data_IF_015246600575
#
_entry.id   IF_015246600575
#
_cell.length_a   1.000
_cell.length_b   1.000
_cell.length_c   1.000
_cell.angle_alpha   90.00
_cell.angle_beta   90.00
_cell.angle_gamma   90.00
#
_symmetry.space_group_name_H-M   'P 1'
#
loop_
_entity.id
_entity.type
_entity.pdbx_description
1 polymer ?
#
# COMPACT_ATOMS: atom_id res chain seq x y z
N UNK A 1 4.97 -14.77 14.90
CA UNK A 1 6.27 -14.01 14.71
C UNK A 1 6.45 -14.18 13.13
N UNK A 2 6.62 -15.55 12.63
CA UNK A 2 6.50 -15.57 10.76
C UNK A 2 6.06 -14.41 10.43
N UNK A 3 4.60 -14.23 10.79
CA UNK A 3 4.04 -13.63 9.47
C UNK A 3 4.30 -11.69 10.32
N UNK A 4 4.66 -11.48 11.26
CA UNK A 4 5.34 -10.07 11.48
C UNK A 4 6.55 -9.56 10.51
N UNK A 5 7.52 -10.78 10.59
CA UNK A 5 8.92 -10.74 9.68
C UNK A 5 8.21 -10.60 8.00
N UNK A 6 7.38 -11.28 7.56
CA UNK A 6 7.09 -11.41 6.07
C UNK A 6 6.33 -9.82 6.39
N UNK A 7 5.53 -9.81 6.70
CA UNK A 7 4.48 -8.33 6.55
C UNK A 7 5.99 -7.12 6.21
N UNK A 8 7.15 -7.19 7.23
CA UNK A 8 8.03 -5.94 7.33
C UNK A 8 8.59 -6.36 6.44
N UNK A 9 9.04 -7.52 5.42
CA UNK A 9 9.86 -7.55 4.38
C UNK A 9 9.35 -7.15 3.16
N UNK A 10 7.63 -7.46 2.94
CA UNK A 10 6.73 -7.00 1.94
C UNK A 10 6.51 -5.73 2.05
N UNK A 11 6.46 -4.57 2.82
CA UNK A 11 6.08 -3.85 3.63
C UNK A 11 7.49 -2.47 2.70
N UNK A 12 8.55 -3.44 3.83
CA UNK A 12 10.18 -2.76 2.65
C UNK A 12 10.40 -2.80 1.11
N UNK A 13 9.99 -4.10 0.54
CA UNK A 13 10.10 -4.56 -0.72
C UNK A 13 9.14 -3.21 -1.78
N UNK A 14 7.88 -3.26 -1.23
CA UNK A 14 6.64 -2.20 -1.78
C UNK A 14 7.31 -0.56 -1.16
N UNK A 15 8.11 -0.26 -0.56
CA UNK A 15 8.08 1.00 -0.37
C UNK A 15 9.31 1.40 -1.07
N UNK A 16 10.67 0.22 -1.58
CA UNK A 16 11.95 0.20 -2.35
C UNK A 16 11.50 -0.03 -4.03
N UNK A 17 10.58 -0.73 -4.31
CA UNK A 17 9.45 -0.50 -5.67
C UNK A 17 9.06 0.90 -5.79
N UNK A 18 8.41 1.49 -5.05
CA UNK A 18 7.63 2.51 -5.06
C UNK A 18 8.93 3.94 -5.37
N UNK A 19 9.73 3.81 -4.75
CA UNK A 19 10.81 4.95 -4.69
C UNK A 19 11.74 4.57 -5.87
N UNK A 20 12.39 3.09 -6.10
CA UNK A 20 13.16 3.21 -7.47
C UNK A 20 12.52 2.11 -8.50
N UNK A 21 11.60 2.28 -9.06
CA UNK A 21 10.48 1.18 -9.80
C UNK A 21 11.25 0.82 -10.89
N UNK A 22 12.10 0.79 -11.60
CA UNK A 22 13.23 0.14 -12.19
C UNK A 22 14.19 -0.17 -11.94
N UNK A 23 14.48 -0.64 -10.53
CA UNK A 23 15.62 -1.62 -10.13
C UNK A 23 15.44 -2.80 -10.47
N UNK A 24 17.08 -3.27 -10.04
CA UNK A 24 17.24 -4.82 -11.19
C UNK A 24 16.54 -5.93 -10.37
N UNK A 25 16.05 -5.73 -8.98
CA UNK A 25 15.40 -6.44 -8.64
C UNK A 25 13.63 -6.81 -9.12
N UNK A 26 13.06 -5.45 -9.23
CA UNK A 26 12.06 -5.19 -9.51
C UNK A 26 11.28 -5.52 -11.38
N UNK A 27 12.62 -5.61 -12.44
CA UNK A 27 12.82 -6.08 -13.67
C UNK A 27 12.91 -7.75 -13.51
N UNK A 28 13.97 -8.01 -12.54
CA UNK A 28 13.83 -9.65 -12.28
C UNK A 28 12.30 -10.11 -12.14
N UNK A 29 11.44 -9.77 -11.00
CA UNK A 29 10.25 -10.01 -10.26
C UNK A 29 9.45 -9.80 -11.66
N UNK A 30 9.44 -8.84 -12.76
CA UNK A 30 8.83 -8.83 -13.50
C UNK A 30 8.98 -9.41 -15.03
N UNK A 31 10.27 -10.06 -15.00
CA UNK A 31 10.75 -10.67 -16.24
C UNK A 31 11.12 -9.57 -17.04
N UNK A 32 11.37 -8.32 -16.79
CA UNK A 32 11.68 -7.02 -17.43
C UNK A 32 13.43 -7.46 -18.24
N UNK A 33 13.79 -7.45 -19.20
CA UNK A 33 15.01 -7.66 -19.28
C UNK A 33 15.83 -6.67 -19.62
N UNK A 34 17.10 -6.70 -19.33
CA UNK A 34 17.86 -5.27 -18.69
C UNK A 34 18.12 -4.14 -19.98
N UNK A 35 18.16 -4.98 -21.06
CA UNK A 35 17.81 -3.92 -22.61
C UNK A 35 16.86 -3.33 -22.52
N UNK A 36 15.50 -3.68 -21.75
CA UNK A 36 14.54 -2.85 -22.41
C UNK A 36 14.17 -1.41 -21.63
N UNK A 37 14.41 -0.21 -22.39
CA UNK A 37 14.10 1.09 -21.66
C UNK A 37 12.24 0.86 -21.20
N UNK A 38 11.95 1.24 -20.11
CA UNK A 38 10.59 1.58 -20.01
C UNK A 38 10.14 2.65 -20.14
N UNK A 39 8.89 2.18 -20.15
CA UNK A 39 8.12 4.18 -20.42
C UNK A 39 7.54 4.23 -19.17
N UNK A 40 7.35 5.27 -18.87
CA UNK A 40 6.81 6.52 -17.64
C UNK A 40 5.41 4.72 -17.28
N UNK A 41 4.75 5.08 -18.40
CA UNK A 41 3.06 4.24 -17.79
C UNK A 41 4.00 2.49 -17.41
N UNK A 42 5.07 2.18 -17.87
CA UNK A 42 5.17 0.87 -17.40
C UNK A 42 6.12 0.79 -15.62
N UNK A 43 6.65 2.00 -15.51
CA UNK A 43 7.27 2.80 -14.20
C UNK A 43 6.17 2.95 -13.12
N UNK A 44 4.98 3.68 -13.26
CA UNK A 44 3.44 3.63 -12.99
C UNK A 44 2.98 2.42 -12.75
N UNK A 45 2.98 1.32 -13.97
CA UNK A 45 2.62 0.11 -12.98
C UNK A 45 3.38 -0.41 -11.72
N UNK A 46 4.71 -0.01 -11.78
CA UNK A 46 5.56 -1.16 -10.93
C UNK A 46 5.04 -0.36 -9.61
N UNK A 47 5.10 1.23 -9.44
CA UNK A 47 4.61 1.80 -8.27
C UNK A 47 3.39 1.05 -7.89
N UNK A 48 2.21 0.97 -8.61
CA UNK A 48 1.31 -0.02 -7.86
C UNK A 48 1.33 -0.78 -7.56
N UNK A 49 1.71 -1.98 -8.48
CA UNK A 49 2.73 -3.08 -7.79
C UNK A 49 3.32 -2.98 -6.35
N UNK A 50 4.17 -1.81 -6.09
CA UNK A 50 4.59 -1.66 -4.88
C UNK A 50 3.79 -1.24 -3.70
N UNK A 51 2.41 -0.41 -4.07
CA UNK A 51 1.51 0.12 -3.25
C UNK A 51 0.95 -1.08 -2.70
N UNK A 52 0.26 -2.25 -3.46
CA UNK A 52 0.01 -3.44 -3.20
C UNK A 52 0.43 -4.33 -2.29
N UNK A 53 1.74 -4.31 -2.73
CA UNK A 53 3.34 -5.15 -2.08
C UNK A 53 3.12 -4.70 -0.31
N UNK A 54 3.11 -3.01 -0.49
CA UNK A 54 2.76 -2.94 0.85
C UNK A 54 1.44 -2.86 1.38
N UNK A 55 0.49 -3.06 1.23
CA UNK A 55 -0.88 -3.40 1.57
C UNK A 55 -1.03 -4.44 1.94
N UNK A 56 -0.56 -5.52 1.10
CA UNK A 56 -0.34 -7.54 1.69
C UNK A 56 0.84 -7.40 2.63
N UNK A 57 1.97 -6.74 3.14
CA UNK A 57 2.79 -6.31 3.95
C UNK A 57 2.00 -6.33 5.39
N UNK A 58 1.12 -5.27 5.19
CA UNK A 58 0.00 -4.54 6.30
C UNK A 58 -0.67 -5.19 7.01
N UNK A 59 -1.09 -5.97 5.91
CA UNK A 59 -2.07 -7.45 6.25
C UNK A 59 -1.40 -8.58 6.92
N UNK A 60 -0.61 -8.49 6.01
CA UNK A 60 0.52 -10.00 6.82
C UNK A 60 0.93 -9.75 8.06
N UNK A 61 1.28 -8.16 8.53
CA UNK A 61 1.34 -7.83 9.85
C UNK A 61 0.53 -8.18 11.41
N UNK A 62 -0.63 -7.55 10.53
CA UNK A 62 -1.48 -7.33 11.45
C UNK A 62 -2.37 -9.12 12.04
N UNK A 63 -2.22 -10.12 10.97
CA UNK A 63 -2.28 -11.62 11.11
C UNK A 63 -1.38 -11.67 12.64
N UNK A 64 -0.51 -11.59 12.24
CA UNK A 64 1.20 -11.67 13.07
C UNK A 64 0.52 -11.35 14.44
N UNK A 65 0.27 -9.85 14.44
CA UNK A 65 0.21 -9.52 15.86
C UNK A 65 -1.17 -10.01 16.64
N UNK A 66 -1.68 -10.61 15.70
CA UNK A 66 -3.39 -10.82 16.42
C UNK A 66 -3.31 -11.93 16.81
N UNK A 67 -2.17 -13.03 16.35
CA UNK A 67 -2.14 -14.30 16.94
C UNK A 67 -0.93 -14.21 17.98
N UNK A 68 -0.60 -13.11 18.28
CA UNK A 68 0.48 -12.75 19.68
C UNK A 68 -0.26 -12.23 20.66
N UNK A 69 -1.51 -11.04 20.18
CA UNK A 69 -2.06 -10.04 21.21
C UNK A 69 -3.34 -10.59 21.38
N UNK A 70 -3.91 -11.77 20.74
CA UNK A 70 -5.33 -12.07 20.56
C UNK A 70 -6.73 -10.77 21.38
N UNK A 71 -6.04 -9.55 20.98
CA UNK A 71 -7.22 -8.68 20.87
C UNK A 71 -7.93 -8.32 19.92
N UNK A 72 -8.82 -8.96 19.57
CA UNK A 72 -10.44 -8.18 19.25
C UNK A 72 -9.97 -6.77 18.95
N UNK A 73 -9.72 -5.93 19.95
CA UNK A 73 -10.42 -4.46 20.19
C UNK A 73 -8.95 -4.10 19.25
N UNK A 74 -7.87 -4.39 19.29
CA UNK A 74 -6.56 -3.69 18.36
C UNK A 74 -6.57 -3.94 17.00
N UNK A 75 -7.02 -5.50 16.33
CA UNK A 75 -7.30 -5.10 15.27
C UNK A 75 -8.52 -4.79 14.30
N UNK A 76 -9.92 -4.57 15.54
CA UNK A 76 -10.69 -3.69 14.81
C UNK A 76 -10.31 -1.79 14.87
N UNK A 77 -9.67 -1.61 15.91
CA UNK A 77 -9.21 -0.20 15.64
C UNK A 77 -8.09 -0.25 14.87
N UNK A 78 -7.15 -0.94 14.34
CA UNK A 78 -6.46 -0.88 13.26
C UNK A 78 -7.01 -0.44 11.72
N UNK A 79 -8.29 -1.44 11.80
CA UNK A 79 -9.18 -1.33 10.64
C UNK A 79 -9.82 -0.24 10.98
N UNK A 80 -10.41 0.25 11.54
CA UNK A 80 -11.08 1.93 11.94
C UNK A 80 -10.06 3.05 11.42
N UNK A 81 -8.85 2.87 11.67
CA UNK A 81 -7.79 3.68 10.93
C UNK A 81 -7.82 3.31 9.70
N UNK A 82 -7.36 2.72 8.93
CA UNK A 82 -6.95 2.34 8.07
C UNK A 82 -8.30 2.60 6.91
N UNK A 83 -9.22 2.51 7.48
CA UNK A 83 -10.78 2.91 6.35
C UNK A 83 -10.36 4.47 6.68
N UNK A 84 -10.57 5.09 7.89
CA UNK A 84 -10.40 6.58 7.80
C UNK A 84 -9.20 7.04 6.99
N UNK A 85 -7.62 6.64 6.84
CA UNK A 85 -6.80 7.25 5.82
C UNK A 85 -7.69 7.22 4.80
N UNK A 86 -7.76 5.65 4.28
CA UNK A 86 -8.35 5.80 2.95
C UNK A 86 -9.42 6.83 2.14
N UNK A 87 -10.35 7.14 3.26
CA UNK A 87 -11.83 7.92 2.90
C UNK A 87 -10.83 9.52 2.86
N UNK A 88 -9.82 9.15 3.84
CA UNK A 88 -8.75 10.98 3.63
C UNK A 88 -8.22 10.84 2.20
N UNK A 89 -7.65 9.72 1.68
CA UNK A 89 -6.81 10.19 0.78
C UNK A 89 -7.97 10.19 -0.70
N UNK A 90 -9.32 9.33 -0.83
CA UNK A 90 -10.05 10.33 -1.34
C UNK A 90 -10.57 11.03 -1.81
N UNK A 91 -11.42 11.25 -0.27
CA UNK A 91 -11.81 12.75 -0.29
C UNK A 91 -11.43 14.29 -0.28
N UNK A 92 -10.16 14.25 0.34
CA UNK A 92 -9.45 15.31 0.57
C UNK A 92 -8.61 15.55 -0.90
N UNK A 93 -8.93 16.18 -1.45
CA UNK A 93 -8.03 16.62 -2.93
C UNK A 93 -7.85 18.04 -2.49
N UNK A 94 -7.89 18.84 -1.42
CA UNK A 94 -7.16 20.48 -0.91
C UNK A 94 -6.39 19.83 0.51
N UNK A 95 -5.98 18.72 0.75
CA UNK A 95 -5.13 18.46 2.03
C UNK A 95 -3.85 19.34 1.81
N UNK A 96 -3.25 19.60 2.98
CA UNK A 96 -1.80 20.16 2.89
C UNK A 96 -0.95 19.17 2.13
N UNK A 97 -0.90 17.55 2.41
CA UNK A 97 -1.04 16.85 1.31
C UNK A 97 -0.79 16.97 -0.40
N UNK A 98 -1.40 17.85 -0.79
CA UNK A 98 -1.83 17.67 -1.95
C UNK A 98 -1.15 18.71 -2.33
N UNK A 99 -0.84 20.27 -1.75
CA UNK A 99 -0.25 21.12 -1.88
C UNK A 99 1.10 21.33 -1.96
N UNK A 100 1.30 20.69 -1.75
CA UNK A 100 3.30 20.15 -2.33
C UNK A 100 3.71 19.77 -3.34
N UNK A 101 2.26 19.24 -3.85
CA UNK A 101 2.61 18.54 -4.74
C UNK A 101 3.32 18.50 -6.21
N UNK A 102 2.79 20.32 -6.34
CA UNK A 102 3.39 21.15 -7.73
C UNK A 102 2.67 21.24 -8.53
N UNK A 103 2.75 22.29 -9.14
CA UNK A 103 1.90 23.38 -10.23
C UNK A 103 2.41 22.27 -11.54
N UNK A 104 2.70 21.17 -11.67
CA UNK A 104 3.49 20.74 -12.86
C UNK A 104 2.18 19.88 -13.66
N UNK A 105 2.27 19.58 -15.01
CA UNK A 105 1.41 19.07 -15.16
C UNK A 105 0.79 17.09 -15.39
N UNK A 106 1.92 16.69 -14.26
CA UNK A 106 1.64 15.26 -13.82
C UNK A 106 0.59 15.27 -12.39
N UNK A 107 0.46 16.41 -11.97
CA UNK A 107 -1.15 16.32 -10.61
C UNK A 107 -1.70 15.58 -11.02
N UNK A 108 -2.60 15.37 -12.44
CA UNK A 108 -3.75 14.26 -12.84
C UNK A 108 -3.28 12.88 -12.51
N UNK A 109 -1.99 12.55 -12.64
CA UNK A 109 -1.18 11.02 -12.22
C UNK A 109 -1.09 11.12 -11.27
N UNK A 110 -0.81 11.62 -10.07
CA UNK A 110 -0.75 11.44 -8.73
C UNK A 110 -2.11 11.81 -8.04
N UNK A 111 -3.01 12.42 -8.30
CA UNK A 111 -4.27 12.17 -7.64
C UNK A 111 -5.28 10.85 -7.82
N UNK A 112 -4.84 10.17 -9.28
CA UNK A 112 -5.03 9.25 -9.49
C UNK A 112 -4.48 8.23 -8.73
N UNK A 113 -3.03 8.25 -8.60
CA UNK A 113 -2.43 7.62 -7.40
C UNK A 113 -3.23 7.39 -5.97
N UNK A 114 -3.23 8.93 -5.57
CA UNK A 114 -3.75 8.43 -4.03
C UNK A 114 -5.14 8.09 -3.87
N UNK A 115 -5.99 8.27 -5.03
CA UNK A 115 -7.34 7.66 -5.16
C UNK A 115 -6.88 5.86 -4.84
N UNK A 116 -6.11 5.22 -6.00
CA UNK A 116 -6.27 4.22 -6.22
C UNK A 116 -5.57 3.31 -4.46
N UNK A 117 -4.77 4.35 -3.86
CA UNK A 117 -4.01 4.16 -2.55
C UNK A 117 -5.15 4.09 -1.16
N UNK A 118 -6.08 4.96 -1.38
CA UNK A 118 -7.13 5.15 -0.65
C UNK A 118 -7.81 4.21 -0.45
N UNK A 119 -8.68 3.68 -1.87
CA UNK A 119 -9.09 2.40 -2.44
C UNK A 119 -8.04 0.91 -1.86
N UNK A 120 -7.43 1.25 -1.71
CA UNK A 120 -6.50 -0.24 -1.72
C UNK A 120 -6.23 -0.24 -0.08
N UNK A 121 -6.39 1.00 0.80
CA UNK A 121 -6.58 0.64 2.33
C UNK A 121 -7.89 0.52 3.03
N UNK A 122 -9.22 1.50 2.27
CA UNK A 122 -10.20 0.79 2.47
C UNK A 122 -10.66 -0.28 2.05
N UNK A 123 -10.48 -0.86 0.97
CA UNK A 123 -10.31 -2.80 1.38
C UNK A 123 -9.74 -3.52 2.22
N UNK A 124 -8.48 -3.26 2.04
CA UNK A 124 -7.71 -3.80 3.17
C UNK A 124 -8.45 -3.58 4.68
N UNK A 125 -9.13 -2.26 5.08
CA UNK A 125 -9.41 -1.82 6.55
C UNK A 125 -10.75 -3.00 6.84
N UNK A 126 -11.59 -2.59 5.41
CA UNK A 126 -12.67 -3.66 5.39
C UNK A 126 -12.29 -4.81 5.83
N UNK A 127 -11.57 -5.86 5.01
CA UNK A 127 -11.47 -7.17 5.09
C UNK A 127 -10.51 -7.71 6.80
N UNK A 128 -10.04 -6.39 7.31
CA UNK A 128 -9.37 -6.34 8.44
C UNK A 128 -10.31 -6.46 9.75
N UNK A 129 -11.29 -5.71 9.38
CA UNK A 129 -12.84 -5.92 10.03
C UNK A 129 -13.79 -7.00 10.22
N UNK A 130 -13.81 -7.39 8.76
CA UNK A 130 -14.65 -8.83 8.50
C UNK A 130 -13.68 -10.10 9.11
N UNK A 131 -12.10 -10.17 9.27
CA UNK A 131 -11.50 -11.44 10.13
C UNK A 131 -11.79 -11.27 11.86
N UNK A 132 -11.38 -9.61 12.56
CA UNK A 132 -12.11 -9.36 13.34
C UNK A 132 -13.14 -10.60 14.18
N UNK A 133 -13.78 -10.31 13.27
CA UNK A 133 -15.64 -10.44 13.56
C UNK A 133 -15.60 -12.06 13.51
N UNK A 134 -14.63 -12.75 12.95
CA UNK A 134 -14.56 -13.94 12.63
C UNK A 134 -14.11 -15.01 14.47
N UNK A 135 -12.87 -13.92 14.83
CA UNK A 135 -13.00 -14.44 16.54
C UNK A 135 -13.29 -13.87 17.37
N UNK A 136 -14.76 -13.52 17.58
CA UNK A 136 -15.65 -12.67 18.12
C UNK A 136 -16.68 -14.18 18.53
#
# INVERSE_FOLDING_TARGET
>A
MFWIIMGVAFALLGRHTIKEPDSDWARWLSRIPEDVEQTDVDLLRMQRGGILSIGFGILLFLIGISEVVHLFAFGFMAAVILIAIGISLIRYRQSWLYKNLGDGGDQYMRIKYFKFAGTVLLALGTLVMVLCFQFL
#
